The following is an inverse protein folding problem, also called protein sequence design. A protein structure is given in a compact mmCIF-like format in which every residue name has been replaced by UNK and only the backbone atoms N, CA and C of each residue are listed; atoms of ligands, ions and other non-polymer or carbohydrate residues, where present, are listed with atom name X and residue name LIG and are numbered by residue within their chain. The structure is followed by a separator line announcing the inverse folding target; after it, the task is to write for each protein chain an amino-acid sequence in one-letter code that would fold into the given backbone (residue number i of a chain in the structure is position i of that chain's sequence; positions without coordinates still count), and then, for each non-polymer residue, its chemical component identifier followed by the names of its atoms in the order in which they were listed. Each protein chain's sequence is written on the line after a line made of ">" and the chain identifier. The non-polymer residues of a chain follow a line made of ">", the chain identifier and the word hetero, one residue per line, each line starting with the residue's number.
data_IF_757196908908
#
_entry.id   IF_757196908908
#
_cell.length_a   1.000
_cell.length_b   1.000
_cell.length_c   1.000
_cell.angle_alpha   90.00
_cell.angle_beta   90.00
_cell.angle_gamma   90.00
#
_symmetry.space_group_name_H-M   'P 1'
#
loop_
_entity.id
_entity.type
_entity.pdbx_description
1 polymer ?
#
# COMPACT_ATOMS: atom_id res chain seq x y z
N UNK A 1 22.45 -8.90 24.21
CA UNK A 1 21.99 -8.23 23.43
C UNK A 1 20.99 -8.85 22.19
N UNK A 2 20.02 -8.33 22.32
CA UNK A 2 19.01 -8.60 21.08
C UNK A 2 19.81 -8.04 19.78
N UNK A 3 19.98 -9.29 19.14
CA UNK A 3 20.63 -8.59 17.61
C UNK A 3 19.55 -7.47 16.83
N UNK A 4 20.72 -6.52 16.14
CA UNK A 4 19.81 -5.49 15.72
C UNK A 4 19.03 -6.03 14.23
N UNK A 5 19.35 -6.82 13.56
CA UNK A 5 19.01 -7.30 12.66
C UNK A 5 17.46 -7.75 13.15
N UNK A 6 17.29 -8.70 14.30
CA UNK A 6 16.99 -9.66 15.14
C UNK A 6 15.77 -8.44 15.16
N UNK A 7 15.77 -7.42 16.24
CA UNK A 7 15.11 -6.35 16.98
C UNK A 7 14.21 -5.46 15.44
N UNK A 8 15.21 -5.30 13.96
CA UNK A 8 14.69 -4.28 13.37
C UNK A 8 13.27 -5.59 12.24
N UNK A 9 13.49 -6.48 12.15
CA UNK A 9 12.91 -7.29 11.47
C UNK A 9 11.69 -7.91 11.78
N UNK A 10 11.54 -7.90 13.58
CA UNK A 10 10.56 -8.60 14.20
C UNK A 10 9.07 -7.10 14.72
N UNK A 11 10.10 -5.93 14.24
CA UNK A 11 9.27 -4.64 14.48
C UNK A 11 8.79 -4.63 13.09
N UNK A 12 9.46 -4.90 12.27
CA UNK A 12 8.69 -4.19 10.73
C UNK A 12 7.61 -5.57 10.07
N UNK A 13 7.82 -6.59 11.05
CA UNK A 13 6.89 -7.63 10.46
C UNK A 13 5.28 -7.83 11.67
N UNK A 14 5.72 -6.93 12.82
CA UNK A 14 4.63 -6.68 13.49
C UNK A 14 3.96 -5.33 13.23
N UNK A 15 4.55 -4.31 12.73
CA UNK A 15 4.03 -3.16 12.24
C UNK A 15 2.88 -3.21 10.66
N UNK A 16 3.71 -4.37 9.77
CA UNK A 16 3.14 -4.69 9.21
C UNK A 16 1.96 -5.17 9.31
N UNK A 17 1.52 -5.89 10.00
CA UNK A 17 0.42 -7.45 10.86
C UNK A 17 -0.36 -6.44 11.12
N UNK A 18 0.10 -5.40 11.99
CA UNK A 18 -0.84 -4.67 12.72
C UNK A 18 -1.57 -4.20 11.46
N UNK A 19 -0.96 -3.08 11.04
CA UNK A 19 -1.84 -2.15 9.50
C UNK A 19 -2.40 -2.77 8.35
N UNK A 20 -2.02 -3.90 8.43
CA UNK A 20 -3.22 -5.32 7.70
C UNK A 20 -3.99 -5.43 8.31
N UNK A 21 -4.41 -5.80 9.84
CA UNK A 21 -5.10 -5.58 10.42
C UNK A 21 -6.50 -4.75 10.74
N UNK A 22 -5.87 -3.79 11.26
CA UNK A 22 -6.43 -2.20 10.83
C UNK A 22 -7.22 -2.03 9.75
N UNK A 23 -6.23 -1.90 8.58
CA UNK A 23 -6.74 -1.13 7.18
C UNK A 23 -8.21 -2.50 6.87
N UNK A 24 -8.00 -4.20 7.16
CA UNK A 24 -9.43 -5.07 7.43
C UNK A 24 -10.56 -4.56 7.95
N UNK A 25 -10.08 -4.24 9.33
CA UNK A 25 -11.53 -3.69 10.14
C UNK A 25 -11.91 -2.20 9.09
N UNK A 26 -11.07 -1.35 8.91
CA UNK A 26 -11.93 0.00 8.27
C UNK A 26 -12.25 -0.39 6.98
N UNK A 27 -11.90 -1.84 5.85
CA UNK A 27 -12.75 -1.97 4.89
C UNK A 27 -13.01 -3.34 4.57
N UNK A 28 -13.71 -3.55 6.20
CA UNK A 28 -14.83 -4.56 6.61
C UNK A 28 -16.33 -4.06 5.27
N UNK A 29 -16.57 -2.80 5.91
CA UNK A 29 -17.88 -2.34 5.21
C UNK A 29 -18.06 -2.16 3.70
N UNK A 30 -16.67 -2.69 2.72
CA UNK A 30 -16.89 -2.82 1.36
C UNK A 30 -16.53 -4.02 1.29
N UNK A 31 -16.60 -4.95 1.88
CA UNK A 31 -16.50 -6.06 1.46
C UNK A 31 -14.90 -6.68 1.09
N UNK A 32 -14.12 -5.71 1.95
CA UNK A 32 -12.53 -6.04 1.23
C UNK A 32 -11.59 -6.30 3.29
N UNK A 33 -10.65 -7.01 2.67
CA UNK A 33 -9.65 -7.69 3.39
C UNK A 33 -8.30 -6.47 3.22
N UNK A 34 -7.44 -6.47 4.37
CA UNK A 34 -6.86 -5.44 4.51
C UNK A 34 -5.65 -5.04 3.11
N UNK A 35 -5.37 -6.28 3.17
CA UNK A 35 -4.12 -6.77 1.82
C UNK A 35 -5.05 -5.99 0.45
N UNK A 36 -6.00 -5.13 0.44
CA UNK A 36 -6.66 -4.50 -0.84
C UNK A 36 -5.88 -2.68 -0.57
N UNK A 37 -6.03 -2.34 0.80
CA UNK A 37 -5.68 -1.51 1.19
C UNK A 37 -4.49 -0.41 -0.14
N UNK A 38 -3.47 -1.24 0.05
CA UNK A 38 -2.17 -0.94 -0.90
C UNK A 38 -2.58 -0.96 -2.40
N UNK A 39 -3.52 -1.59 -2.73
CA UNK A 39 -4.21 -1.34 -4.31
C UNK A 39 -4.84 0.18 -4.38
N UNK A 40 -5.76 0.06 -3.43
CA UNK A 40 -6.94 1.30 -3.69
C UNK A 40 -5.99 2.67 -3.12
N UNK A 41 -5.02 2.93 -2.31
CA UNK A 41 -4.16 3.55 -1.96
C UNK A 41 -3.21 4.51 -3.40
N UNK A 42 -2.59 2.88 -4.04
CA UNK A 42 -2.01 3.06 -5.18
C UNK A 42 -2.82 3.85 -6.46
N UNK A 43 -4.13 3.32 -6.62
CA UNK A 43 -4.85 3.99 -7.64
C UNK A 43 -5.36 5.23 -7.33
N UNK A 44 -5.31 5.32 -6.25
CA UNK A 44 -6.06 6.62 -5.43
C UNK A 44 -5.38 8.15 -5.98
N UNK A 45 -3.48 7.71 -5.64
CA UNK A 45 -2.47 8.72 -6.32
C UNK A 45 -2.44 8.65 -7.77
N UNK A 46 -2.97 7.80 -8.62
CA UNK A 46 -2.96 8.33 -10.17
C UNK A 46 -4.81 8.07 -10.46
N UNK A 47 -5.11 9.18 -9.90
CA UNK A 47 -6.83 9.03 -10.68
C UNK A 47 -6.82 9.50 -12.23
N UNK A 48 -5.64 9.54 -12.89
CA UNK A 48 -5.57 9.41 -14.44
C UNK A 48 -6.03 8.08 -14.85
N UNK A 49 -5.54 7.11 -14.19
CA UNK A 49 -5.40 5.98 -14.23
C UNK A 49 -4.22 5.36 -14.24
N UNK A 50 -3.62 4.36 -14.16
CA UNK A 50 -2.93 2.90 -13.84
C UNK A 50 -2.30 1.53 -14.55
N UNK A 51 -1.36 1.55 -14.90
CA UNK A 51 -1.63 0.27 -15.75
C UNK A 51 -1.26 -0.91 -14.63
N UNK A 52 -1.46 -2.58 -15.31
CA UNK A 52 -1.61 -3.47 -14.00
C UNK A 52 -0.10 -3.60 -14.24
N UNK A 53 0.99 -3.51 -15.16
CA UNK A 53 1.96 -3.41 -14.53
C UNK A 53 3.05 -2.36 -13.86
N UNK A 54 2.30 -1.38 -13.67
CA UNK A 54 2.67 -0.12 -13.18
C UNK A 54 2.36 -0.58 -11.83
N UNK A 55 0.71 -0.58 -11.64
CA UNK A 55 0.53 -1.19 -10.16
C UNK A 55 1.11 -2.46 -9.32
N UNK A 56 1.28 -3.48 -10.04
CA UNK A 56 2.77 -4.16 -9.45
C UNK A 56 4.06 -3.84 -8.85
N UNK A 57 4.42 -3.40 -9.94
CA UNK A 57 5.40 -2.08 -9.32
C UNK A 57 5.80 -0.98 -8.21
N UNK A 58 4.32 -0.46 -8.37
CA UNK A 58 4.48 0.58 -7.28
C UNK A 58 3.66 -0.40 -5.78
N UNK A 59 3.13 -1.48 -5.94
CA UNK A 59 2.55 -1.75 -4.80
C UNK A 59 3.46 -3.47 -4.21
N UNK A 60 4.62 -3.41 -5.15
CA UNK A 60 5.36 -4.80 -4.47
C UNK A 60 4.83 -5.66 -4.67
N UNK A 61 3.52 -6.20 -5.12
CA UNK A 61 3.19 -6.92 -5.89
C UNK A 61 3.10 -7.69 -6.99
N UNK A 62 2.80 -9.28 -7.35
CA UNK A 62 3.11 -10.23 -8.29
C UNK A 62 1.84 -9.42 -9.24
N UNK A 63 2.24 -10.14 -10.25
CA UNK A 63 1.04 -10.37 -11.12
C UNK A 63 -0.24 -11.22 -10.86
N UNK A 64 0.09 -12.12 -10.65
CA UNK A 64 -0.84 -12.79 -9.77
C UNK A 64 -1.86 -12.48 -8.91
N UNK A 65 -1.21 -12.00 -7.94
CA UNK A 65 -2.15 -11.42 -6.57
C UNK A 65 -2.49 -10.63 -7.24
N UNK A 66 -1.83 -9.36 -8.41
CA UNK A 66 -2.83 -7.94 -8.64
C UNK A 66 -3.64 -8.65 -9.23
N UNK A 67 -3.93 -9.64 -10.11
CA UNK A 67 -5.16 -10.00 -10.80
C UNK A 67 -6.05 -10.25 -10.37
N UNK A 68 -5.95 -10.88 -9.34
CA UNK A 68 -7.10 -11.53 -8.43
C UNK A 68 -7.60 -10.37 -7.53
N UNK A 69 -6.90 -9.76 -7.26
CA UNK A 69 -7.36 -8.44 -6.29
C UNK A 69 -7.88 -7.29 -7.16
N UNK A 70 -7.44 -6.96 -8.13
CA UNK A 70 -8.24 -5.90 -9.71
C UNK A 70 -9.37 -6.90 -9.29
N UNK A 71 -9.74 -8.58 -10.12
CA UNK A 71 -10.90 -8.66 -10.53
C UNK A 71 -12.03 -8.82 -9.04
N UNK A 72 -11.63 -9.17 -7.56
CA UNK A 72 -12.34 -8.52 -6.78
C UNK A 72 -13.37 -6.77 -6.52
N UNK A 73 -12.11 -6.21 -6.79
CA UNK A 73 -12.31 -4.66 -6.69
C UNK A 73 -13.26 -4.67 -8.00
N UNK A 74 -13.11 -5.22 -9.13
CA UNK A 74 -13.98 -4.86 -10.10
C UNK A 74 -15.53 -5.31 -9.70
N UNK A 75 -15.22 -6.52 -9.38
CA UNK A 75 -16.61 -7.31 -9.35
C UNK A 75 -17.45 -6.54 -8.54
N UNK A 76 -16.56 -6.10 -7.28
CA UNK A 76 -17.37 -4.90 -5.96
C UNK A 76 -17.37 -3.46 -6.91
N UNK A 77 -17.61 -3.22 -7.81
CA UNK A 77 -17.42 -1.80 -8.74
C UNK A 77 -16.89 -0.86 -7.54
N UNK A 78 -15.42 -1.29 -7.73
CA UNK A 78 -14.93 0.05 -6.88
C UNK A 78 -13.43 0.16 -8.23
N UNK A 79 -13.67 -0.37 -9.56
CA UNK A 79 -12.30 -0.02 -9.85
C UNK A 79 -12.93 -0.88 -11.57
N UNK A 80 -12.71 0.25 -12.72
CA UNK A 80 -12.59 0.12 -13.77
C UNK A 80 -11.86 0.50 -14.66
N UNK A 81 -11.90 -0.54 -15.79
CA UNK A 81 -11.14 -0.18 -16.97
C UNK A 81 -10.84 0.73 -17.97
N UNK A 82 -10.17 1.45 -18.20
CA UNK A 82 -10.39 2.15 -19.36
C UNK A 82 -10.21 1.60 -20.69
N UNK A 83 -10.26 1.41 -21.82
CA UNK A 83 -9.87 1.71 -22.92
C UNK A 83 -8.53 2.43 -23.46
N UNK A 84 -7.64 2.15 -23.72
CA UNK A 84 -6.74 2.89 -24.12
C UNK A 84 -6.27 2.23 -25.41
N UNK A 85 -6.32 2.74 -26.61
CA UNK A 85 -6.53 3.18 -28.29
C UNK A 85 -7.41 1.59 -28.79
N UNK A 86 -8.21 1.43 -28.14
CA UNK A 86 -9.77 0.50 -28.42
C UNK A 86 -9.26 -0.86 -27.76
N UNK A 87 -8.35 -1.28 -26.73
CA UNK A 87 -8.17 -2.26 -26.18
C UNK A 87 -8.10 -2.26 -24.75
N UNK A 88 -8.86 -3.04 -24.45
CA UNK A 88 -9.45 -3.22 -22.72
C UNK A 88 -7.69 -3.89 -22.10
N UNK A 89 -7.37 -4.33 -23.22
CA UNK A 89 -5.68 -5.10 -22.58
C UNK A 89 -4.92 -4.30 -21.98
N UNK A 90 -4.99 -3.26 -23.17
CA UNK A 90 -4.07 -2.27 -22.31
C UNK A 90 -4.26 -1.08 -21.54
N UNK A 91 -5.98 -1.59 -20.98
CA UNK A 91 -6.24 -0.59 -20.22
C UNK A 91 -5.82 -0.20 -19.15
N UNK A 92 -6.24 1.55 -18.72
CA UNK A 92 -5.77 1.97 -17.29
C UNK A 92 -7.15 0.96 -16.09
N UNK A 93 -6.42 0.93 -15.27
CA UNK A 93 -6.99 1.00 -13.70
C UNK A 93 -7.65 2.62 -13.51
N UNK A 94 -9.45 2.61 -13.17
CA UNK A 94 -9.53 3.78 -12.60
C UNK A 94 -10.36 3.40 -11.46
N UNK A 95 -10.11 4.01 -10.19
CA UNK A 95 -11.27 4.10 -9.33
C UNK A 95 -12.19 4.34 -9.40
N UNK A 96 -13.50 3.93 -9.14
CA UNK A 96 -14.85 4.38 -9.34
C UNK A 96 -15.17 5.50 -8.03
N UNK A 97 -16.29 6.21 -8.21
CA UNK A 97 -17.02 7.37 -7.37
C UNK A 97 -16.75 6.07 -6.08
N UNK A 98 -17.15 4.89 -5.68
CA UNK A 98 -17.29 4.11 -4.28
C UNK A 98 -15.98 3.63 -4.27
N UNK A 99 -14.61 3.22 -5.22
CA UNK A 99 -13.67 3.36 -4.97
C UNK A 99 -12.72 4.25 -4.59
N UNK A 100 -13.18 5.30 -4.64
CA UNK A 100 -12.77 6.33 -4.08
C UNK A 100 -12.65 6.97 -3.23
N UNK A 101 -14.07 6.70 -2.97
CA UNK A 101 -14.60 6.58 -0.92
C UNK A 101 -13.80 5.81 0.10
N UNK A 102 -13.66 4.91 -0.37
CA UNK A 102 -13.45 3.34 0.05
C UNK A 102 -11.67 3.71 -0.03
N UNK A 103 -10.77 4.00 -1.08
CA UNK A 103 -9.65 4.98 -0.99
C UNK A 103 -9.53 6.09 0.66
N UNK A 104 -10.11 6.95 0.69
CA UNK A 104 -10.33 7.89 1.22
C UNK A 104 -10.15 7.89 2.53
N UNK A 105 -11.44 6.78 2.90
CA UNK A 105 -11.68 6.38 4.15
C UNK A 105 -10.66 5.49 4.80
N UNK A 106 -10.38 4.51 4.05
CA UNK A 106 -9.07 3.85 4.73
C UNK A 106 -7.47 4.91 5.00
N UNK A 107 -7.27 5.63 4.03
CA UNK A 107 -6.14 6.93 4.45
C UNK A 107 -6.61 7.70 5.68
N UNK A 108 -7.43 8.29 5.77
CA UNK A 108 -7.79 9.10 6.77
C UNK A 108 -8.23 8.01 7.93
N UNK A 109 -8.37 7.31 7.78
CA UNK A 109 -8.24 6.18 9.36
C UNK A 109 -6.82 5.90 9.69
N UNK A 110 -5.89 5.49 8.28
CA UNK A 110 -4.54 5.46 8.70
C UNK A 110 -3.91 6.25 9.13
N UNK A 111 -3.96 8.00 8.52
CA UNK A 111 -3.43 8.52 9.24
C UNK A 111 -3.63 9.19 10.65
N UNK A 112 -5.10 8.95 10.70
CA UNK A 112 -5.16 8.96 12.56
C UNK A 112 -3.88 7.83 13.34
N UNK A 113 -4.26 6.97 12.87
CA UNK A 113 -3.83 5.34 13.52
C UNK A 113 -2.12 6.21 13.73
N UNK A 114 -1.29 6.65 12.64
CA UNK A 114 -0.54 6.88 12.55
C UNK A 114 0.25 7.74 13.42
N UNK A 115 -1.05 8.99 13.55
CA UNK A 115 -1.03 10.06 14.63
C UNK A 115 -0.96 9.66 16.28
N UNK A 116 -1.97 8.73 16.24
CA UNK A 116 -1.81 7.84 17.50
C UNK A 116 -0.57 6.78 17.53
N UNK A 117 -0.56 6.15 17.18
CA UNK A 117 1.01 5.59 17.17
C UNK A 117 2.22 6.47 17.57
N UNK A 118 2.46 7.73 17.30
CA UNK A 118 3.42 8.22 17.32
C UNK A 118 3.23 9.45 18.10
N UNK A 119 1.84 9.51 18.79
CA UNK A 119 1.88 10.45 20.10
C UNK A 119 2.90 10.94 21.27
N UNK A 120 3.83 9.76 21.17
CA UNK A 120 4.86 10.10 22.80
C UNK A 120 5.78 10.54 22.01
N UNK A 121 5.79 10.74 20.70
CA UNK A 121 7.49 11.25 20.02
C UNK A 121 7.15 13.54 19.67
N UNK A 122 8.28 13.80 20.16
CA UNK A 122 8.06 15.14 19.36
C UNK A 122 8.23 15.37 18.37
N UNK A 123 8.07 16.47 17.70
CA UNK A 123 8.24 16.76 16.35
C UNK A 123 9.75 16.32 15.53
N UNK A 124 10.91 16.76 16.33
CA UNK A 124 12.18 16.70 15.94
C UNK A 124 12.41 15.23 16.15
N UNK A 125 11.75 14.32 17.34
CA UNK A 125 12.34 12.97 17.17
C UNK A 125 11.60 12.32 15.92
N UNK A 126 10.38 12.90 15.79
CA UNK A 126 9.49 12.51 14.30
C UNK A 126 9.88 12.69 13.07
N UNK A 127 10.70 13.72 12.60
CA UNK A 127 11.33 14.18 11.74
C UNK A 127 12.14 13.37 11.24
N UNK A 128 13.38 13.18 12.22
CA UNK A 128 14.25 12.04 12.63
C UNK A 128 14.21 10.92 12.23
N UNK A 129 13.09 10.63 12.75
CA UNK A 129 12.12 8.76 12.38
C UNK A 129 12.14 8.80 10.72
N UNK A 130 11.20 9.49 10.50
CA UNK A 130 10.70 9.63 8.92
C UNK A 130 12.20 9.65 8.27
N UNK A 131 13.20 10.40 8.32
CA UNK A 131 14.65 10.39 7.47
C UNK A 131 14.89 9.25 7.32
N UNK A 132 15.41 9.02 9.13
CA UNK A 132 15.97 7.24 8.82
C UNK A 132 15.34 6.19 8.66
N UNK A 133 13.33 6.13 8.27
CA UNK A 133 12.79 5.37 7.69
C UNK A 133 12.78 5.32 6.58
N UNK A 134 13.20 6.40 5.69
CA UNK A 134 13.03 6.39 4.13
C UNK A 134 14.18 5.78 4.03
N UNK A 135 15.26 6.58 4.68
CA UNK A 135 16.84 6.08 3.79
C UNK A 135 16.82 4.77 3.50
N UNK A 136 16.38 3.76 5.07
CA UNK A 136 16.61 2.20 5.02
C UNK A 136 15.29 1.78 4.13
N UNK A 137 14.21 2.14 3.54
CA UNK A 137 13.42 2.39 2.66
C UNK A 137 13.80 1.92 1.15
N UNK A 138 14.70 2.84 0.91
CA UNK A 138 15.13 3.15 -0.14
C UNK A 138 16.66 2.43 -0.76
N UNK A 139 17.34 2.56 0.66
CA UNK A 139 18.58 1.33 0.38
C UNK A 139 18.19 0.00 0.41
N UNK A 140 17.06 -0.36 1.53
CA UNK A 140 16.87 -1.75 1.37
C UNK A 140 15.85 -2.53 -0.37
N UNK A 141 15.29 -1.05 -0.58
CA UNK A 141 14.91 -0.92 -2.23
C UNK A 141 15.74 -1.76 -2.95
N UNK A 142 16.90 -0.85 -3.36
CA UNK A 142 18.32 -1.24 -3.76
C UNK A 142 18.70 -2.72 -3.79
N UNK A 143 18.94 -2.69 -2.54
CA UNK A 143 19.66 -4.28 -1.93
C UNK A 143 18.52 -5.53 -2.47
N UNK A 144 16.95 -5.40 -2.60
CA UNK A 144 16.48 -6.11 -3.17
C UNK A 144 16.45 -6.71 -4.21
N UNK A 145 16.84 -5.92 -5.34
CA UNK A 145 17.11 -5.28 -6.73
C UNK A 145 18.45 -6.12 -6.95
N UNK A 146 19.49 -5.35 -6.53
CA UNK A 146 20.97 -5.70 -6.52
C UNK A 146 21.96 -6.54 -5.44
N UNK A 147 21.14 -7.41 -4.78
CA UNK A 147 22.01 -8.05 -3.74
C UNK A 147 22.57 -7.66 -2.86
N UNK A 148 22.75 -8.25 -1.80
CA UNK A 148 23.72 -8.12 -0.16
C UNK A 148 25.24 -7.97 -1.11
N UNK A 149 25.91 -6.75 -0.54
CA UNK A 149 27.26 -6.66 -0.69
C UNK A 149 27.96 -7.76 -0.18
N UNK A 150 28.97 -8.64 -1.17
CA UNK A 150 29.83 -9.57 0.11
C UNK A 150 30.44 -8.91 1.44
#
# INVERSE_FOLDING_TARGET
>A
MVDRFEHFSLAINEISRCWRKIAGEELKKYGLKGSHATYLSTMYRHPQGISVPQLCELSGKDKSDASRMIAILEEKGLVTKQEVDGSLYRGLLVLTDLGREAAEHVRRRAARAVEAAGGDLDEETREIFYRALDSITNHLTELSKKGIPE
#
